data_IF_997511670559
#
_entry.id   IF_997511670559
#
_cell.length_a   1.000
_cell.length_b   1.000
_cell.length_c   1.000
_cell.angle_alpha   90.00
_cell.angle_beta   90.00
_cell.angle_gamma   90.00
#
_symmetry.space_group_name_H-M   'P 1'
#
loop_
_entity.id
_entity.type
_entity.pdbx_description
1 polymer ?
#
# COMPACT_ATOMS: atom_id res chain seq x y z
N UNK A 1 34.10 33.16 8.43
CA UNK A 1 32.71 33.48 7.52
C UNK A 1 32.76 31.49 6.87
N UNK A 2 33.28 31.47 5.81
CA UNK A 2 33.38 30.11 5.08
C UNK A 2 33.15 28.40 5.78
N UNK A 3 33.63 28.58 7.22
CA UNK A 3 33.57 27.73 7.65
C UNK A 3 32.10 27.27 8.59
N UNK A 4 31.21 28.45 8.67
CA UNK A 4 29.77 28.78 8.85
C UNK A 4 28.73 27.97 7.72
N UNK A 5 29.22 28.75 6.42
CA UNK A 5 28.68 28.39 5.39
C UNK A 5 28.77 26.82 5.02
N UNK A 6 30.02 26.31 5.23
CA UNK A 6 29.74 25.01 4.84
C UNK A 6 28.98 23.96 5.82
N UNK A 7 29.56 24.21 6.80
CA UNK A 7 28.02 23.63 8.14
C UNK A 7 27.30 23.59 8.09
N UNK A 8 26.53 24.68 7.82
CA UNK A 8 25.14 24.84 7.50
C UNK A 8 24.71 24.53 6.03
N UNK A 9 25.52 24.26 5.15
CA UNK A 9 25.08 23.37 3.99
C UNK A 9 25.12 22.26 3.93
N UNK A 10 26.09 21.37 5.07
CA UNK A 10 26.23 20.01 5.16
C UNK A 10 24.86 19.79 6.03
N UNK A 11 24.25 20.44 7.00
CA UNK A 11 22.69 20.55 7.80
C UNK A 11 21.67 19.86 6.75
N UNK A 12 21.80 21.63 5.97
CA UNK A 12 20.69 21.33 4.78
C UNK A 12 20.57 19.92 3.79
N UNK A 13 21.92 19.56 3.26
CA UNK A 13 21.96 18.33 2.19
C UNK A 13 21.81 17.30 3.49
N UNK A 14 22.14 16.91 4.71
CA UNK A 14 21.47 15.95 5.53
C UNK A 14 19.80 15.97 5.79
N UNK A 15 19.29 17.12 5.97
CA UNK A 15 18.07 17.61 6.38
C UNK A 15 17.36 16.72 4.59
N UNK A 16 17.94 17.65 3.67
CA UNK A 16 16.98 17.03 2.31
C UNK A 16 16.92 15.57 2.15
N UNK A 17 18.18 14.92 2.42
CA UNK A 17 17.90 13.66 2.26
C UNK A 17 17.19 12.63 3.20
N UNK A 18 17.48 13.22 4.15
CA UNK A 18 16.68 12.10 5.36
C UNK A 18 15.13 12.93 5.06
N UNK A 19 14.66 14.20 4.50
CA UNK A 19 13.28 14.56 4.04
C UNK A 19 12.94 13.77 2.74
N UNK A 20 13.60 13.48 1.99
CA UNK A 20 13.76 12.88 0.48
C UNK A 20 13.15 11.35 0.51
N UNK A 21 13.91 10.75 1.95
CA UNK A 21 14.20 9.52 2.07
C UNK A 21 12.82 9.35 2.78
N UNK A 22 12.32 10.53 3.44
CA UNK A 22 10.95 9.64 4.30
C UNK A 22 9.72 10.36 3.95
N UNK A 23 9.73 10.90 3.00
CA UNK A 23 8.82 11.43 1.75
C UNK A 23 8.43 10.33 0.96
N UNK A 24 8.96 9.28 0.66
CA UNK A 24 8.97 8.50 -0.01
C UNK A 24 8.27 7.15 0.64
N UNK A 25 8.77 7.36 1.43
CA UNK A 25 8.30 6.07 2.34
C UNK A 25 6.86 6.55 3.33
N UNK A 26 6.48 7.68 2.79
CA UNK A 26 5.08 8.21 3.13
C UNK A 26 4.05 7.30 2.62
N UNK A 27 4.47 8.61 1.06
CA UNK A 27 3.28 7.73 0.19
C UNK A 27 2.99 6.24 -0.47
N UNK A 28 4.06 5.58 0.00
CA UNK A 28 3.61 4.00 -0.26
C UNK A 28 2.76 3.77 0.91
N UNK A 29 2.73 4.10 2.26
CA UNK A 29 1.93 3.90 3.53
C UNK A 29 0.54 4.28 2.94
N UNK A 30 0.31 5.64 2.08
CA UNK A 30 -0.75 5.86 1.26
C UNK A 30 -1.36 4.79 0.55
N UNK A 31 -0.57 4.26 -0.08
CA UNK A 31 -1.48 3.08 -0.92
C UNK A 31 -1.51 2.14 -0.25
N UNK A 32 -0.69 1.16 0.10
CA UNK A 32 -1.19 0.54 1.07
C UNK A 32 -2.44 0.62 1.96
N UNK A 33 -3.29 1.77 2.19
CA UNK A 33 -4.20 1.75 3.07
C UNK A 33 -5.41 1.78 2.09
N UNK A 34 -4.97 2.54 1.00
CA UNK A 34 -6.36 2.52 -0.17
C UNK A 34 -6.65 1.01 -0.67
N UNK A 35 -5.17 0.18 -1.04
CA UNK A 35 -5.69 -1.33 -1.40
C UNK A 35 -6.08 -1.84 -0.18
N UNK A 36 -5.94 -2.01 1.14
CA UNK A 36 -7.26 -2.49 2.07
C UNK A 36 -8.72 -2.10 1.41
N UNK A 37 -9.21 -1.20 1.33
CA UNK A 37 -10.38 -0.81 1.11
C UNK A 37 -10.74 -1.01 0.14
N UNK A 38 -10.13 -0.72 -0.89
CA UNK A 38 -11.02 -0.74 -2.62
C UNK A 38 -10.26 -1.93 -3.45
N UNK A 39 -9.67 -2.37 -3.01
CA UNK A 39 -8.70 -3.46 -3.45
C UNK A 39 -9.85 -5.29 -2.78
N UNK A 40 -9.08 -5.27 -1.69
CA UNK A 40 -8.89 -6.47 -0.80
C UNK A 40 -10.79 -6.96 -0.26
N UNK A 41 -11.29 -6.04 0.09
CA UNK A 41 -12.30 -5.65 0.53
C UNK A 41 -13.96 -6.57 -0.84
N UNK A 42 -13.71 -5.98 -1.03
CA UNK A 42 -14.82 -6.13 -2.87
C UNK A 42 -14.38 -7.56 -3.35
N UNK A 43 -13.17 -7.91 -3.33
CA UNK A 43 -12.29 -9.22 -4.03
C UNK A 43 -13.09 -9.83 -2.80
N UNK A 44 -13.08 -9.77 -1.35
CA UNK A 44 -13.55 -11.41 -0.64
C UNK A 44 -14.93 -11.32 -0.79
N UNK A 45 -15.71 -10.35 -0.69
CA UNK A 45 -16.99 -9.92 -0.96
C UNK A 45 -17.55 -10.81 -2.00
N UNK A 46 -17.34 -10.66 -3.06
CA UNK A 46 -17.33 -10.98 -4.28
C UNK A 46 -16.97 -12.65 -4.28
N UNK A 47 -16.12 -12.91 -4.19
CA UNK A 47 -15.83 -14.13 -4.34
C UNK A 47 -16.51 -15.28 -3.29
N UNK A 48 -17.08 -14.27 -2.03
CA UNK A 48 -18.30 -15.20 -1.01
C UNK A 48 -19.37 -15.56 -1.39
N UNK A 49 -19.85 -13.92 -2.24
CA UNK A 49 -20.89 -14.13 -3.42
C UNK A 49 -20.74 -15.72 -4.46
N UNK A 50 -19.84 -15.45 -4.90
CA UNK A 50 -19.67 -17.39 -5.91
C UNK A 50 -19.51 -18.27 -4.84
N UNK A 51 -19.45 -18.51 -3.68
CA UNK A 51 -19.59 -19.56 -3.44
C UNK A 51 -20.74 -20.25 -3.23
N UNK A 52 -21.57 -18.74 -2.71
CA UNK A 52 -22.97 -19.51 -2.54
C UNK A 52 -24.41 -19.64 -3.85
N UNK A 53 -23.43 -18.71 -4.89
CA UNK A 53 -23.72 -19.40 -6.69
C UNK A 53 -23.35 -20.37 -6.74
N UNK A 54 -22.25 -20.72 -6.29
CA UNK A 54 -21.94 -22.23 -6.49
C UNK A 54 -22.69 -23.49 -6.08
N UNK A 55 -23.17 -23.39 -4.62
CA UNK A 55 -23.81 -23.69 -4.26
C UNK A 55 -25.45 -24.15 -4.61
N UNK A 56 -25.53 -22.47 -5.12
CA UNK A 56 -26.85 -23.08 -5.51
C UNK A 56 -27.19 -23.41 -7.12
N UNK A 57 -26.07 -23.04 -7.90
CA UNK A 57 -25.79 -24.35 -8.92
C UNK A 57 -25.78 -25.81 -8.57
N UNK A 58 -25.20 -26.12 -7.47
CA UNK A 58 -25.59 -27.70 -7.48
C UNK A 58 -26.59 -28.19 -6.93
N UNK A 59 -27.26 -27.38 -6.55
CA UNK A 59 -28.82 -27.98 -6.07
C UNK A 59 -29.65 -27.55 -7.23
N UNK A 60 -29.71 -26.84 -8.16
CA UNK A 60 -30.34 -26.75 -9.40
C UNK A 60 -29.83 -27.46 -10.40
N UNK A 61 -28.42 -28.41 -10.07
CA UNK A 61 -28.33 -29.38 -10.87
C UNK A 61 -28.92 -30.20 -10.66
N UNK A 62 -29.03 -30.82 -9.44
CA UNK A 62 -29.41 -31.83 -8.96
C UNK A 62 -30.89 -31.85 -8.92
N UNK A 63 -31.56 -30.50 -9.00
CA UNK A 63 -33.24 -30.63 -9.14
C UNK A 63 -33.86 -31.00 -10.30
N UNK A 64 -32.72 -30.55 -11.43
CA UNK A 64 -33.23 -30.37 -12.74
C UNK A 64 -33.25 -32.35 -13.01
N UNK A 65 -32.25 -32.92 -12.32
CA UNK A 65 -31.59 -34.46 -12.68
C UNK A 65 -33.10 -35.27 -11.83
N UNK A 66 -33.20 -34.85 -10.61
CA UNK A 66 -34.48 -35.94 -9.75
C UNK A 66 -35.88 -35.28 -10.36
N UNK A 67 -36.41 -34.13 -11.16
CA UNK A 67 -37.66 -34.06 -11.61
C UNK A 67 -37.40 -34.37 -12.82
N UNK A 68 -36.47 -34.71 -13.34
CA UNK A 68 -36.61 -34.81 -15.25
C UNK A 68 -37.20 -33.55 -16.10
N UNK A 69 -36.34 -32.24 -14.97
CA UNK A 69 -37.27 -31.02 -15.85
C UNK A 69 -35.75 -30.41 -16.30
N UNK A 70 -35.96 -29.47 -17.08
CA UNK A 70 -35.35 -28.48 -17.57
C UNK A 70 -35.16 -27.09 -17.18
N UNK A 71 -35.82 -26.51 -16.78
CA UNK A 71 -36.13 -25.20 -16.08
C UNK A 71 -35.43 -25.31 -14.66
N UNK A 72 -35.03 -26.08 -14.10
CA UNK A 72 -34.11 -25.89 -13.43
C UNK A 72 -32.44 -25.48 -13.46
N UNK A 73 -32.44 -26.55 -15.07
CA UNK A 73 -30.67 -26.35 -15.39
C UNK A 73 -30.74 -24.68 -15.92
N UNK A 74 -31.27 -24.24 -16.56
CA UNK A 74 -31.40 -22.82 -17.04
C UNK A 74 -31.22 -21.75 -16.10
N UNK A 75 -32.01 -22.14 -14.68
CA UNK A 75 -31.88 -21.47 -13.62
C UNK A 75 -30.31 -21.40 -13.41
N UNK A 76 -29.53 -22.55 -13.56
CA UNK A 76 -28.50 -22.89 -12.93
C UNK A 76 -27.03 -21.93 -13.72
N UNK A 77 -27.32 -21.95 -15.38
CA UNK A 77 -26.81 -21.16 -15.86
C UNK A 77 -26.74 -19.77 -16.13
N UNK A 78 -27.88 -19.05 -15.77
CA UNK A 78 -28.00 -17.83 -15.39
C UNK A 78 -26.99 -17.44 -14.25
N UNK A 79 -26.83 -18.22 -13.07
CA UNK A 79 -26.12 -17.98 -11.57
C UNK A 79 -24.95 -18.68 -12.13
N UNK A 80 -24.49 -19.42 -12.94
CA UNK A 80 -23.12 -19.55 -13.66
C UNK A 80 -22.71 -18.21 -14.22
N UNK A 81 -23.59 -17.90 -15.26
CA UNK A 81 -23.24 -16.02 -15.77
C UNK A 81 -22.65 -15.63 -15.32
N UNK A 82 -23.73 -14.90 -14.19
CA UNK A 82 -23.22 -13.97 -13.21
C UNK A 82 -21.92 -14.63 -12.24
N UNK A 83 -21.52 -15.72 -12.16
CA UNK A 83 -20.34 -16.26 -11.34
C UNK A 83 -18.99 -15.59 -12.04
N UNK A 84 -18.73 -15.87 -13.38
CA UNK A 84 -18.18 -15.93 -14.56
C UNK A 84 -18.18 -14.34 -14.69
N UNK A 85 -19.09 -13.54 -14.63
CA UNK A 85 -18.90 -11.93 -14.90
C UNK A 85 -18.26 -11.49 -13.47
N UNK A 86 -18.31 -12.00 -12.24
CA UNK A 86 -17.72 -11.59 -11.02
C UNK A 86 -16.16 -11.80 -10.92
N UNK A 87 -15.49 -12.85 -11.56
CA UNK A 87 -14.49 -13.36 -12.08
C UNK A 87 -14.00 -12.44 -12.76
N UNK A 88 -14.23 -11.72 -13.99
CA UNK A 88 -13.91 -10.67 -14.57
C UNK A 88 -13.98 -9.53 -13.79
N UNK A 89 -14.92 -9.15 -13.25
CA UNK A 89 -14.49 -7.66 -12.46
C UNK A 89 -13.39 -7.80 -11.39
N UNK A 90 -13.32 -8.93 -10.61
CA UNK A 90 -12.38 -9.15 -9.89
C UNK A 90 -10.90 -8.82 -10.65
N UNK A 91 -10.74 -10.06 -11.66
CA UNK A 91 -9.44 -9.53 -12.60
C UNK A 91 -9.26 -8.13 -12.41
N UNK A 92 -10.08 -7.25 -12.65
CA UNK A 92 -10.02 -5.93 -13.02
C UNK A 92 -9.70 -5.09 -12.21
N UNK A 93 -10.18 -5.35 -10.57
CA UNK A 93 -10.04 -4.93 -9.19
C UNK A 93 -8.44 -5.11 -8.97
N UNK A 94 -8.26 -6.50 -9.05
CA UNK A 94 -6.76 -7.68 -8.65
C UNK A 94 -6.51 -7.71 -9.43
N UNK A 95 -5.49 -7.01 -10.43
CA UNK A 95 -4.59 -6.74 -11.27
C UNK A 95 -3.66 -8.13 -11.17
N UNK A 96 -2.47 -7.67 -9.70
CA UNK A 96 -1.56 -8.35 -9.52
C UNK A 96 -2.24 -9.71 -9.16
N UNK A 97 -3.17 -10.32 -9.01
CA UNK A 97 -3.69 -11.69 -8.81
C UNK A 97 -4.65 -12.52 -9.99
N UNK A 98 -4.44 -11.55 -10.88
CA UNK A 98 -5.38 -11.90 -12.25
C UNK A 98 -5.09 -13.12 -12.85
N UNK A 99 -3.71 -13.34 -12.64
CA UNK A 99 -3.06 -15.05 -13.52
C UNK A 99 -4.36 -16.31 -12.28
N UNK A 100 -4.68 -15.88 -10.50
CA UNK A 100 -4.80 -16.90 -9.67
C UNK A 100 -6.46 -16.75 -9.85
N UNK A 101 -6.75 -15.65 -9.94
CA UNK A 101 -8.05 -15.51 -10.37
C UNK A 101 -9.20 -15.85 -11.92
N UNK A 102 -7.85 -15.59 -12.77
CA UNK A 102 -7.75 -16.59 -14.38
C UNK A 102 -8.38 -18.17 -14.32
N UNK A 103 -6.99 -18.75 -13.33
CA UNK A 103 -7.52 -20.14 -12.95
C UNK A 103 -8.76 -20.75 -12.31
N UNK A 104 -9.43 -20.07 -11.34
CA UNK A 104 -10.03 -20.24 -10.26
C UNK A 104 -11.68 -20.12 -11.68
N UNK A 105 -11.34 -19.05 -12.37
CA UNK A 105 -12.42 -19.28 -13.33
C UNK A 105 -12.39 -20.06 -14.16
N UNK A 106 -11.79 -20.45 -14.51
CA UNK A 106 -11.36 -21.90 -15.49
C UNK A 106 -11.68 -22.83 -14.51
N UNK A 107 -11.57 -23.42 -13.68
CA UNK A 107 -11.92 -24.48 -12.81
C UNK A 107 -13.53 -24.49 -12.85
N UNK A 108 -14.17 -23.34 -12.47
CA UNK A 108 -15.79 -22.60 -12.45
C UNK A 108 -16.28 -22.97 -13.91
N UNK A 109 -15.26 -22.85 -14.90
CA UNK A 109 -16.00 -23.29 -16.08
C UNK A 109 -16.11 -24.53 -16.50
N UNK A 110 -14.58 -25.67 -15.95
CA UNK A 110 -15.02 -26.73 -16.22
C UNK A 110 -16.04 -27.63 -15.39
N UNK A 111 -16.44 -27.20 -13.95
CA UNK A 111 -17.56 -27.70 -13.50
C UNK A 111 -18.55 -27.00 -13.58
N UNK A 112 -18.93 -26.05 -14.41
CA UNK A 112 -20.27 -25.51 -14.88
C UNK A 112 -20.58 -27.04 -16.18
N UNK A 113 -19.48 -26.70 -17.20
CA UNK A 113 -19.74 -27.56 -18.69
C UNK A 113 -19.56 -28.91 -18.15
N UNK A 114 -19.50 -29.52 -17.36
CA UNK A 114 -18.95 -30.93 -16.50
C UNK A 114 -20.44 -31.06 -16.29
N UNK A 115 -20.77 -30.41 -15.43
CA UNK A 115 -22.63 -30.24 -14.41
C UNK A 115 -23.42 -30.40 -15.36
N UNK A 116 -23.38 -29.26 -16.40
CA UNK A 116 -24.25 -29.49 -17.27
C UNK A 116 -24.45 -30.36 -18.04
N UNK A 117 -23.49 -30.84 -18.88
CA UNK A 117 -23.27 -31.89 -19.65
C UNK A 117 -23.94 -33.51 -18.59
N UNK A 118 -23.88 -33.84 -17.51
CA UNK A 118 -24.05 -34.84 -16.68
C UNK A 118 -25.61 -34.28 -16.44
N UNK A 119 -26.18 -33.27 -16.35
CA UNK A 119 -27.54 -33.25 -16.04
C UNK A 119 -28.22 -33.61 -17.59
N UNK A 120 -27.73 -32.91 -18.82
CA UNK A 120 -28.26 -33.26 -19.78
C UNK A 120 -28.34 -34.71 -20.46
N UNK A 121 -27.13 -35.43 -19.87
CA UNK A 121 -27.53 -36.75 -20.20
C UNK A 121 -28.11 -37.51 -19.73
N UNK A 122 -28.31 -37.67 -18.18
CA UNK A 122 -29.30 -37.52 -17.20
C UNK A 122 -30.58 -37.61 -17.81
N UNK A 123 -31.24 -36.56 -18.12
CA UNK A 123 -32.63 -36.13 -18.73
C UNK A 123 -32.85 -36.45 -20.09
N UNK A 124 -31.31 -36.81 -20.73
CA UNK A 124 -31.84 -38.06 -21.68
C UNK A 124 -31.53 -39.46 -21.63
N UNK A 125 -31.71 -39.58 -20.66
CA UNK A 125 -31.69 -40.97 -20.67
C UNK A 125 -30.66 -41.81 -20.90
N UNK A 126 -28.83 -41.42 -21.24
CA UNK A 126 -27.67 -41.41 -21.77
C UNK A 126 -26.58 -42.00 -20.93
N UNK A 127 -26.82 -41.89 -19.62
CA UNK A 127 -26.21 -42.48 -18.86
C UNK A 127 -26.15 -43.89 -18.25
N UNK A 128 -24.84 -44.62 -19.17
CA UNK A 128 -25.01 -45.94 -19.15
C UNK A 128 -23.79 -46.25 -17.40
N UNK A 129 -23.19 -45.24 -16.61
CA UNK A 129 -22.73 -45.17 -15.66
C UNK A 129 -23.15 -44.21 -14.43
N UNK A 130 -24.16 -44.42 -14.25
CA UNK A 130 -24.49 -42.95 -13.62
C UNK A 130 -23.47 -42.27 -11.89
N UNK A 131 -22.78 -43.64 -11.02
CA UNK A 131 -22.31 -43.12 -9.97
C UNK A 131 -20.89 -42.97 -10.53
N UNK A 132 -20.44 -43.08 -11.69
CA UNK A 132 -18.90 -42.38 -11.73
C UNK A 132 -18.79 -41.17 -12.10
N UNK A 133 -20.03 -40.54 -13.11
CA UNK A 133 -19.94 -39.11 -13.63
C UNK A 133 -20.60 -38.54 -12.21
N UNK A 134 -21.43 -38.81 -10.78
CA UNK A 134 -21.98 -38.02 -9.98
C UNK A 134 -20.24 -37.79 -9.13
N UNK A 135 -20.00 -39.03 -8.76
CA UNK A 135 -18.30 -38.87 -8.40
C UNK A 135 -17.32 -38.29 -8.91
N UNK A 136 -17.08 -38.03 -10.42
CA UNK A 136 -16.23 -37.17 -11.00
C UNK A 136 -16.70 -35.58 -10.54
N UNK A 137 -18.29 -35.29 -10.93
CA UNK A 137 -18.44 -33.85 -10.57
C UNK A 137 -18.49 -33.33 -9.18
N UNK A 138 -18.89 -34.49 -8.25
CA UNK A 138 -18.97 -33.98 -6.37
C UNK A 138 -17.25 -34.06 -6.26
N UNK A 139 -16.17 -34.46 -7.35
CA UNK A 139 -14.70 -34.32 -7.23
C UNK A 139 -14.08 -32.97 -7.66
N UNK A 140 -14.81 -32.73 -8.85
CA UNK A 140 -14.22 -31.17 -9.54
C UNK A 140 -14.98 -30.18 -8.04
N UNK A 141 -16.46 -30.46 -7.92
CA UNK A 141 -17.06 -29.23 -7.54
C UNK A 141 -15.87 -28.86 -6.38
N UNK A 142 -15.67 -30.27 -5.59
CA UNK A 142 -14.41 -30.17 -3.99
C UNK A 142 -13.04 -29.39 -4.29
N UNK A 143 -12.39 -29.75 -5.13
CA UNK A 143 -11.36 -29.01 -6.02
C UNK A 143 -11.73 -27.65 -5.96
N UNK A 144 -12.62 -27.23 -6.42
CA UNK A 144 -12.76 -26.05 -6.85
C UNK A 144 -13.24 -24.72 -5.74
N UNK A 145 -14.53 -25.50 -4.52
CA UNK A 145 -14.26 -25.41 -3.37
C UNK A 145 -12.83 -24.74 -2.22
N UNK A 146 -12.15 -25.75 -2.55
CA UNK A 146 -10.82 -26.10 -2.03
C UNK A 146 -10.02 -24.56 -2.42
N UNK A 147 -9.96 -24.43 -3.98
CA UNK A 147 -9.21 -23.51 -4.80
C UNK A 147 -9.87 -22.17 -4.01
N UNK A 148 -10.91 -21.99 -4.36
CA UNK A 148 -11.59 -20.69 -4.07
C UNK A 148 -11.47 -20.23 -2.09
N UNK A 149 -11.28 -21.47 -1.37
CA UNK A 149 -10.91 -20.96 0.10
C UNK A 149 -9.53 -20.81 0.02
N UNK A 150 -8.59 -21.62 -0.74
CA UNK A 150 -7.05 -21.22 -0.83
C UNK A 150 -6.96 -19.96 -0.72
N UNK A 151 -7.40 -19.17 -2.27
CA UNK A 151 -7.45 -18.27 -2.99
C UNK A 151 -8.17 -16.99 -1.88
N UNK A 152 -9.53 -17.19 -1.10
CA UNK A 152 -9.54 -16.50 -0.11
C UNK A 152 -8.78 -16.10 1.11
N UNK A 153 -8.44 -17.41 1.61
CA UNK A 153 -7.32 -17.12 2.85
C UNK A 153 -5.89 -16.34 2.48
N UNK A 154 -5.79 -16.93 1.49
CA UNK A 154 -4.60 -15.89 0.90
C UNK A 154 -4.41 -14.60 0.63
N UNK A 155 -5.17 -14.21 -0.25
CA UNK A 155 -6.15 -13.21 -0.28
C UNK A 155 -6.48 -12.41 1.56
N UNK A 156 -7.04 -13.11 2.18
CA UNK A 156 -6.72 -12.12 3.67
C UNK A 156 -5.63 -12.40 4.29
N UNK A 157 -4.72 -13.03 3.91
CA UNK A 157 -3.25 -13.29 5.00
C UNK A 157 -2.12 -11.97 4.37
N UNK A 158 -2.77 -11.84 2.41
CA UNK A 158 -2.01 -10.29 2.13
C UNK A 158 -2.61 -9.32 2.86
N UNK A 159 -4.03 -9.24 3.01
CA UNK A 159 -4.76 -8.02 3.64
C UNK A 159 -4.02 -7.46 4.74
N UNK A 160 -4.26 -8.75 5.74
CA UNK A 160 -3.89 -8.49 7.53
C UNK A 160 -2.27 -8.16 7.56
N UNK A 161 -1.11 -8.74 6.39
CA UNK A 161 -0.13 -8.65 6.31
C UNK A 161 0.12 -7.06 5.45
N UNK A 162 -0.41 -6.55 4.79
CA UNK A 162 -0.56 -5.13 4.26
C UNK A 162 -0.59 -4.02 5.60
N UNK A 163 -2.09 -4.44 5.89
CA UNK A 163 -2.29 -3.83 7.26
C UNK A 163 -1.36 -3.74 8.09
N UNK A 164 -0.62 -4.63 8.67
CA UNK A 164 -0.31 -4.58 10.06
C UNK A 164 1.86 -4.12 9.38
N UNK A 165 1.80 -3.87 7.97
CA UNK A 165 3.21 -3.12 7.20
C UNK A 165 2.90 -1.59 7.72
N UNK A 166 1.08 -1.08 7.30
CA UNK A 166 0.68 -0.07 7.23
C UNK A 166 0.91 0.75 8.37
N UNK A 167 0.59 -0.24 9.29
CA UNK A 167 0.46 0.09 10.64
C UNK A 167 1.93 0.64 11.23
N UNK A 168 2.78 -0.30 10.92
CA UNK A 168 3.88 -0.38 11.51
C UNK A 168 4.45 0.99 10.86
N UNK A 169 4.51 1.22 9.38
CA UNK A 169 5.19 2.27 8.52
C UNK A 169 4.88 3.24 8.91
N UNK A 170 3.23 3.68 9.54
CA UNK A 170 2.50 4.79 10.06
C UNK A 170 3.26 5.26 11.35
N UNK A 171 3.03 4.44 12.58
CA UNK A 171 3.84 4.34 13.66
C UNK A 171 5.74 5.06 13.68
N UNK A 172 6.54 4.70 12.23
CA UNK A 172 7.80 4.46 12.30
C UNK A 172 7.40 6.39 11.52
N UNK A 173 6.88 6.68 10.78
CA UNK A 173 6.60 7.74 9.81
C UNK A 173 6.38 8.78 11.21
N UNK A 174 5.86 8.72 12.47
CA UNK A 174 5.10 9.34 13.20
C UNK A 174 6.22 9.91 14.26
N UNK A 175 7.10 8.57 14.95
CA UNK A 175 8.16 8.74 15.75
C UNK A 175 9.30 9.22 14.61
N UNK A 176 9.87 9.37 13.49
CA UNK A 176 10.47 9.80 12.26
C UNK A 176 10.31 11.30 12.17
N UNK A 177 8.75 11.52 12.16
CA UNK A 177 8.41 13.00 12.17
C UNK A 177 8.73 13.49 13.30
N UNK A 178 8.12 13.40 14.89
CA UNK A 178 8.75 13.61 15.90
C UNK A 178 9.95 13.99 16.06
N UNK A 179 10.83 12.85 16.36
CA UNK A 179 12.87 12.67 16.08
C UNK A 179 13.44 14.06 15.01
N UNK A 180 11.99 14.35 13.74
CA UNK A 180 13.02 14.98 12.51
C UNK A 180 12.71 16.42 13.22
N UNK A 181 11.39 16.96 14.09
CA UNK A 181 10.86 17.55 14.94
C UNK A 181 11.74 18.08 15.77
N UNK A 182 12.25 17.48 16.63
CA UNK A 182 12.59 17.52 17.65
C UNK A 182 14.32 18.30 17.29
N UNK A 183 14.79 16.94 16.46
CA UNK A 183 16.30 17.49 15.52
C UNK A 183 15.79 18.73 14.84
N UNK A 184 14.93 19.29 14.31
CA UNK A 184 15.22 20.51 14.17
C UNK A 184 14.66 21.95 14.81
N UNK A 185 14.38 21.94 16.04
CA UNK A 185 14.11 22.42 17.23
C UNK A 185 15.44 22.90 17.65
N UNK A 186 16.56 21.60 18.39
CA UNK A 186 17.60 21.70 18.16
C UNK A 186 18.53 22.42 17.54
N UNK A 187 18.43 22.26 16.23
CA UNK A 187 19.37 23.11 14.75
C UNK A 187 18.78 24.34 15.12
N UNK A 188 17.91 24.60 15.23
CA UNK A 188 17.37 26.35 15.09
C UNK A 188 17.89 26.98 16.24
N UNK A 189 17.95 26.18 17.54
CA UNK A 189 18.12 26.76 18.98
C UNK A 189 20.21 27.32 18.67
N UNK A 190 20.96 26.05 18.22
CA UNK A 190 22.30 25.96 18.11
C UNK A 190 22.28 27.04 17.17
N UNK A 191 21.93 27.36 15.61
CA UNK A 191 21.74 28.35 14.81
C UNK A 191 22.11 29.62 15.45
N UNK A 192 20.96 30.11 16.18
CA UNK A 192 20.65 31.29 17.01
C UNK A 192 21.85 31.57 18.10
N UNK A 193 22.12 30.34 18.65
CA UNK A 193 23.17 30.85 19.60
C UNK A 193 24.81 31.09 18.95
N UNK A 194 25.09 30.54 17.90
CA UNK A 194 26.09 30.64 17.16
C UNK A 194 26.28 31.70 16.23
N UNK A 195 24.80 32.25 15.59
CA UNK A 195 24.87 33.75 15.12
C UNK A 195 24.79 34.84 16.32
N UNK A 196 24.21 34.53 17.15
CA UNK A 196 24.52 35.61 18.67
C UNK A 196 25.79 35.87 18.90
N UNK A 197 26.83 34.43 18.87
CA UNK A 197 28.02 34.45 19.31
C UNK A 197 29.00 34.80 18.99
N UNK A 198 28.74 34.88 17.04
CA UNK A 198 29.53 35.64 15.80
C UNK A 198 28.81 37.35 15.80
N UNK A 199 28.07 37.48 16.06
CA UNK A 199 27.51 39.07 16.30
C UNK A 199 28.56 39.36 17.41
N UNK A 200 28.49 38.83 18.26
CA UNK A 200 29.08 39.89 19.62
C UNK A 200 30.64 39.82 19.19
N UNK A 201 31.51 38.85 18.50
CA UNK A 201 32.43 38.81 18.09
C UNK A 201 32.81 40.04 16.85
N UNK A 202 32.22 40.06 15.75
CA UNK A 202 31.99 41.53 14.89
C UNK A 202 31.49 42.68 15.79
N UNK A 203 30.79 42.24 16.87
CA UNK A 203 30.71 44.32 17.41
C UNK A 203 31.89 44.28 18.35
N UNK A 204 32.74 43.38 18.97
CA UNK A 204 33.71 43.59 19.91
C UNK A 204 35.07 43.68 19.07
N UNK A 205 35.13 43.62 17.94
CA UNK A 205 35.63 43.96 16.63
C UNK A 205 35.69 45.16 16.11
N UNK A 206 34.57 45.36 15.63
CA UNK A 206 34.29 47.12 15.77
C UNK A 206 34.60 48.09 16.78
N UNK A 207 34.38 48.06 17.83
CA UNK A 207 34.62 48.41 18.97
C UNK A 207 36.46 48.43 19.23
N UNK A 208 37.23 47.59 19.10
CA UNK A 208 38.22 47.33 19.12
C UNK A 208 39.11 48.50 18.08
N UNK A 209 38.36 48.45 16.58
CA UNK A 209 39.11 49.45 15.83
C UNK A 209 38.28 50.94 15.68
N UNK A 210 37.34 50.91 16.61
CA UNK A 210 37.09 52.25 16.63
C UNK A 210 37.60 53.17 17.86
N UNK A 211 38.45 52.09 18.91
CA UNK A 211 39.68 52.85 19.75
C UNK A 211 40.41 52.98 19.60
N UNK A 212 40.83 52.30 18.19
CA UNK A 212 42.32 52.14 17.53
C UNK A 212 42.32 53.68 16.61
N UNK A 213 41.30 53.52 16.06
CA UNK A 213 41.62 55.31 15.18
C UNK A 213 41.16 56.15 16.17
N UNK A 214 40.68 56.39 17.35
CA UNK A 214 41.03 57.38 18.33
C UNK A 214 42.06 57.66 18.69
N UNK A 215 42.77 56.26 19.39
CA UNK A 215 44.33 56.10 19.85
C UNK A 215 45.14 56.91 18.85
N UNK A 216 45.12 56.44 17.22
CA UNK A 216 46.06 56.83 16.09
C UNK A 216 45.51 58.10 16.12
N UNK A 217 44.49 59.03 15.87
CA UNK A 217 43.75 60.49 15.74
C UNK A 217 44.30 61.34 16.76
N UNK A 218 44.44 60.88 18.19
CA UNK A 218 45.43 61.11 19.25
C UNK A 218 46.68 61.21 19.19
N UNK A 219 47.39 60.33 18.91
CA UNK A 219 48.88 60.24 18.72
C UNK A 219 49.34 61.42 17.34
N UNK A 220 48.70 61.51 16.53
CA UNK A 220 48.89 61.91 14.85
C UNK A 220 48.25 63.64 16.08
N UNK A 221 47.51 64.08 16.59
CA UNK A 221 47.25 65.29 17.28
C UNK A 221 48.86 65.63 17.77
N UNK A 222 49.23 64.82 18.73
CA UNK A 222 50.57 64.71 19.52
C UNK A 222 51.36 65.23 18.59
N UNK A 223 51.85 64.53 17.83
CA UNK A 223 53.08 64.70 16.94
C UNK A 223 52.74 66.12 15.94
N UNK A 224 51.23 66.49 15.83
CA UNK A 224 51.35 67.58 15.12
C UNK A 224 51.61 68.76 16.21
N UNK A 225 51.32 68.88 17.67
CA UNK A 225 51.05 69.82 18.34
C UNK A 225 52.74 70.29 18.43
N UNK A 226 53.01 71.73 18.23
CA UNK A 226 54.30 72.08 17.90
C UNK A 226 55.25 72.10 19.49
N UNK A 227 56.05 71.56 19.66
CA UNK A 227 57.07 71.71 20.34
C UNK A 227 57.20 73.31 20.82
N UNK A 228 56.51 73.49 21.62
CA UNK A 228 56.17 75.12 22.55
C UNK A 228 57.87 74.93 23.51
N UNK A 229 58.53 75.99 23.01
CA UNK A 229 59.80 76.52 23.77
C UNK A 229 59.95 76.22 24.88
#
# INVERSE_FOLDING_TARGET
MRKIIFMVGVAIFVFLAVTSYSVRKSFQSSDQLTAIKDLYFPVLQKIEANIVRLDKMEELFMRSVMLGDHDPLDEAQDFYKKGDDVFIEMEQIYPERAKEIKALREEYRRYDAMALQTAEDFLKNKVANMPEQTKRMNTTLNALRDSIKKFRESSYQNFVKTLASSQETVKLNLYMGIALGIMNLIFMGVLVFFIRNNVQMMAVIAEQNATLEKRVAERTAQLLAPAGH
#
